data_IF_087425749337
#
_entry.id   IF_087425749337
#
_cell.length_a   1.000
_cell.length_b   1.000
_cell.length_c   1.000
_cell.angle_alpha   90.00
_cell.angle_beta   90.00
_cell.angle_gamma   90.00
#
_symmetry.space_group_name_H-M   'P 1'
#
loop_
_entity.id
_entity.type
_entity.pdbx_description
1 polymer ?
#
# COMPACT_ATOMS: atom_id res chain seq x y z
N UNK A 1 -25.28 41.40 -23.30
CA UNK A 1 -23.99 40.95 -22.11
C UNK A 1 -24.57 39.85 -21.96
N UNK A 2 -24.05 38.63 -23.05
CA UNK A 2 -24.08 37.01 -23.08
C UNK A 2 -23.27 36.68 -22.03
N UNK A 3 -24.40 35.96 -21.21
CA UNK A 3 -23.66 34.79 -19.82
C UNK A 3 -23.03 34.04 -20.32
N UNK A 4 -22.00 34.01 -20.36
CA UNK A 4 -21.09 32.49 -20.72
C UNK A 4 -21.68 31.40 -19.54
N UNK A 5 -22.51 30.39 -20.11
CA UNK A 5 -22.88 29.67 -18.78
C UNK A 5 -21.49 28.13 -19.23
N UNK A 6 -20.68 28.51 -18.20
CA UNK A 6 -19.24 27.26 -17.99
C UNK A 6 -20.39 25.91 -17.74
N UNK A 7 -20.17 25.37 -18.94
CA UNK A 7 -21.00 23.84 -19.37
C UNK A 7 -19.78 22.84 -18.22
N UNK A 8 -20.20 22.76 -17.09
CA UNK A 8 -19.02 22.23 -16.00
C UNK A 8 -19.14 20.12 -17.17
N UNK A 9 -17.96 19.83 -17.70
CA UNK A 9 -18.08 18.49 -18.01
C UNK A 9 -17.89 17.77 -16.66
N UNK A 10 -18.89 16.80 -15.96
CA UNK A 10 -17.98 15.86 -15.28
C UNK A 10 -17.41 15.32 -16.02
N UNK A 11 -16.38 15.20 -15.65
CA UNK A 11 -15.11 14.26 -15.93
C UNK A 11 -15.44 12.99 -14.99
N UNK A 12 -16.32 12.22 -16.12
CA UNK A 12 -17.01 10.66 -15.43
C UNK A 12 -15.86 9.45 -15.79
N UNK A 13 -14.56 9.80 -14.61
CA UNK A 13 -13.56 8.78 -14.78
C UNK A 13 -14.29 7.95 -13.93
N UNK A 14 -15.04 7.20 -14.79
CA UNK A 14 -15.78 5.48 -14.20
C UNK A 14 -14.59 4.85 -15.07
N UNK A 15 -13.67 4.35 -14.47
CA UNK A 15 -12.30 3.08 -14.42
C UNK A 15 -13.84 2.21 -14.58
N UNK A 16 -13.59 1.20 -15.81
CA UNK A 16 -14.70 0.39 -16.20
C UNK A 16 -13.97 -1.06 -15.65
N UNK A 17 -14.43 -0.90 -14.18
CA UNK A 17 -13.79 -1.84 -12.98
C UNK A 17 -15.01 -2.96 -13.01
N UNK A 18 -16.57 -2.50 -13.78
CA UNK A 18 -17.30 -3.95 -14.12
C UNK A 18 -17.18 -4.77 -14.51
N UNK A 19 -15.80 -4.93 -15.38
CA UNK A 19 -15.75 -5.76 -16.27
C UNK A 19 -14.34 -6.74 -16.36
N UNK A 20 -13.39 -6.46 -15.38
CA UNK A 20 -12.03 -6.43 -15.43
C UNK A 20 -12.06 -7.47 -13.84
N UNK A 21 -12.58 -8.15 -14.38
CA UNK A 21 -12.67 -9.29 -13.21
C UNK A 21 -11.55 -10.06 -12.86
N UNK A 22 -10.72 -9.72 -11.64
CA UNK A 22 -9.52 -10.78 -11.13
C UNK A 22 -8.20 -10.56 -12.00
N UNK A 23 -8.48 -9.43 -12.62
CA UNK A 23 -7.16 -9.51 -13.78
C UNK A 23 -5.99 -7.90 -13.63
N UNK A 24 -6.52 -7.24 -13.04
CA UNK A 24 -5.58 -5.92 -12.63
C UNK A 24 -5.51 -5.76 -11.02
N UNK A 25 -3.75 -5.68 -10.96
CA UNK A 25 -2.82 -5.83 -10.50
C UNK A 25 -2.61 -4.32 -9.74
N UNK A 26 -2.54 -3.66 -8.78
CA UNK A 26 -2.19 -1.95 -8.19
C UNK A 26 -0.80 -2.42 -7.83
N UNK A 27 -0.10 -1.81 -8.06
CA UNK A 27 1.68 -1.70 -7.73
C UNK A 27 1.75 -0.40 -7.33
N UNK A 28 1.54 -0.27 -5.62
CA UNK A 28 1.69 1.24 -5.01
C UNK A 28 3.32 1.55 -4.60
N UNK A 29 3.70 2.24 -5.22
CA UNK A 29 4.92 2.82 -4.92
C UNK A 29 5.84 3.91 -4.30
N UNK A 30 5.93 4.32 -3.49
CA UNK A 30 6.85 5.49 -2.78
C UNK A 30 7.88 6.52 -4.12
N UNK A 31 7.31 7.44 -4.37
CA UNK A 31 8.27 8.35 -5.52
C UNK A 31 9.06 8.46 -4.27
N UNK A 32 9.71 8.44 -3.13
CA UNK A 32 10.86 8.69 -2.15
C UNK A 32 11.75 7.78 -2.16
N UNK A 33 11.61 6.55 -2.89
CA UNK A 33 12.25 4.99 -3.48
C UNK A 33 12.73 4.92 -4.90
N UNK A 34 13.70 5.70 -5.15
CA UNK A 34 14.14 5.96 -6.84
C UNK A 34 14.65 4.98 -7.24
N UNK A 35 15.50 3.76 -6.76
CA UNK A 35 16.14 2.95 -6.51
C UNK A 35 15.22 1.36 -6.73
N UNK A 36 14.55 1.12 -6.96
CA UNK A 36 13.41 -0.07 -6.89
C UNK A 36 14.10 -0.62 -7.95
N UNK A 37 14.69 -2.11 -7.92
CA UNK A 37 14.91 -2.76 -9.25
C UNK A 37 14.34 -3.33 -9.85
N UNK A 38 14.57 -3.78 -10.99
CA UNK A 38 13.30 -4.61 -12.37
C UNK A 38 13.31 -5.59 -11.60
N UNK A 39 14.17 -6.40 -10.36
CA UNK A 39 14.21 -8.07 -9.98
C UNK A 39 13.35 -7.41 -9.43
N UNK A 40 12.64 -6.38 -8.50
CA UNK A 40 11.80 -6.55 -7.48
C UNK A 40 10.55 -6.28 -7.80
N UNK A 41 10.51 -5.59 -9.16
CA UNK A 41 8.93 -5.39 -9.28
C UNK A 41 8.36 -6.65 -10.38
N UNK A 42 9.48 -7.82 -10.73
CA UNK A 42 9.69 -8.82 -11.79
C UNK A 42 8.49 -10.18 -10.84
N UNK A 43 9.77 -10.11 -9.16
CA UNK A 43 9.51 -10.81 -8.79
C UNK A 43 7.72 -10.54 -7.43
N UNK A 44 7.67 -9.63 -7.49
CA UNK A 44 6.41 -8.91 -6.78
C UNK A 44 5.13 -9.42 -8.31
N UNK A 45 5.35 -9.01 -9.17
CA UNK A 45 4.73 -9.53 -10.22
C UNK A 45 4.23 -11.12 -10.30
N UNK A 46 5.51 -11.58 -10.30
CA UNK A 46 5.18 -13.25 -10.33
C UNK A 46 4.47 -13.50 -9.06
N UNK A 47 4.13 -13.10 -7.82
CA UNK A 47 4.28 -13.24 -6.55
C UNK A 47 2.64 -12.82 -6.43
N UNK A 48 1.97 -11.99 -7.06
CA UNK A 48 0.52 -11.71 -7.53
C UNK A 48 -0.17 -12.62 -8.19
N UNK A 49 0.60 -13.80 -8.96
CA UNK A 49 0.07 -14.90 -9.65
C UNK A 49 -1.23 -15.58 -9.18
N UNK A 50 -0.37 -16.02 -7.92
CA UNK A 50 -0.81 -16.72 -6.42
C UNK A 50 -1.12 -16.12 -5.32
N UNK A 51 -1.12 -14.73 -4.70
CA UNK A 51 -1.29 -14.09 -3.91
C UNK A 51 -1.90 -12.99 -4.55
N UNK A 52 -3.29 -12.37 -3.35
CA UNK A 52 -4.02 -11.43 -3.83
C UNK A 52 -3.06 -10.02 -3.14
N UNK A 53 -2.52 -10.29 -2.16
CA UNK A 53 -1.31 -9.12 -1.23
C UNK A 53 -0.49 -9.39 -1.01
N UNK A 54 0.82 -8.18 -1.30
CA UNK A 54 2.13 -8.70 -1.66
C UNK A 54 3.22 -7.56 -0.78
N UNK A 55 3.29 -7.38 -0.31
CA UNK A 55 4.74 -6.23 0.24
C UNK A 55 6.17 -6.78 -0.11
N UNK A 56 7.07 -5.89 -0.90
CA UNK A 56 8.11 -6.16 -0.29
C UNK A 56 8.83 -5.61 1.06
N UNK A 57 10.15 -6.89 1.47
CA UNK A 57 10.47 -6.34 3.15
C UNK A 57 11.96 -6.57 2.75
N UNK A 58 12.48 -6.52 3.83
CA UNK A 58 13.78 -6.77 4.40
C UNK A 58 14.09 -6.98 5.84
N UNK A 59 14.77 -7.80 6.07
CA UNK A 59 15.24 -8.30 7.36
C UNK A 59 15.62 -7.06 8.28
N UNK A 60 15.24 -6.84 9.54
CA UNK A 60 15.61 -5.60 10.22
C UNK A 60 16.91 -6.27 10.61
N UNK A 61 17.98 -5.33 10.80
CA UNK A 61 19.31 -5.39 11.46
C UNK A 61 19.29 -4.72 12.23
N UNK A 62 18.30 -3.75 13.07
CA UNK A 62 18.59 -3.33 14.37
C UNK A 62 17.62 -3.95 15.84
N UNK A 63 17.89 -4.24 17.00
CA UNK A 63 16.73 -4.58 17.78
C UNK A 63 15.87 -3.37 17.92
N UNK A 64 14.84 -3.79 17.64
CA UNK A 64 13.29 -2.78 17.73
C UNK A 64 12.54 -3.36 19.37
N UNK A 65 12.72 -2.16 19.53
CA UNK A 65 11.66 -1.98 21.25
C UNK A 65 10.41 -1.95 20.91
N UNK A 66 9.28 -2.30 21.60
CA UNK A 66 7.95 -1.98 21.72
C UNK A 66 7.92 -0.88 22.59
N UNK A 67 7.49 0.04 22.95
CA UNK A 67 7.51 1.27 23.67
C UNK A 67 6.32 0.93 24.44
N UNK A 68 6.04 1.68 25.97
CA UNK A 68 4.80 1.60 26.22
C UNK A 68 4.83 2.51 27.39
N UNK A 69 4.38 3.81 27.59
CA UNK A 69 4.46 5.02 28.50
C UNK A 69 5.78 5.47 28.72
N UNK A 70 6.79 5.31 28.01
CA UNK A 70 8.04 5.66 27.85
C UNK A 70 8.92 4.98 28.35
N UNK A 71 8.32 3.72 28.45
CA UNK A 71 9.52 2.25 28.57
C UNK A 71 9.22 1.42 27.92
N UNK A 72 10.33 0.91 27.87
CA UNK A 72 10.25 -0.69 27.20
C UNK A 72 9.22 -1.96 27.47
N UNK A 73 8.23 -1.87 27.13
CA UNK A 73 7.44 -2.89 26.97
C UNK A 73 7.58 -4.32 26.33
N UNK A 74 8.34 -4.66 25.46
CA UNK A 74 8.61 -5.62 24.61
C UNK A 74 9.91 -5.28 23.87
N UNK A 75 10.86 -6.59 23.77
CA UNK A 75 11.93 -6.91 23.02
C UNK A 75 11.19 -7.94 21.80
N UNK A 76 11.21 -7.48 20.95
CA UNK A 76 10.69 -8.50 19.62
C UNK A 76 11.70 -9.46 19.41
N UNK A 77 11.48 -10.58 18.92
CA UNK A 77 12.66 -11.94 17.83
C UNK A 77 13.09 -11.13 16.60
N UNK A 78 14.11 -10.37 16.99
CA UNK A 78 14.85 -9.91 15.89
C UNK A 78 14.69 -10.49 14.25
N UNK A 79 14.64 -12.09 14.51
CA UNK A 79 14.58 -12.74 13.60
C UNK A 79 12.95 -12.95 12.71
N UNK A 80 12.38 -12.00 13.46
CA UNK A 80 10.70 -12.22 12.62
C UNK A 80 10.50 -10.57 12.40
N UNK A 81 11.47 -10.01 12.37
CA UNK A 81 11.00 -8.39 12.14
C UNK A 81 11.79 -7.89 11.11
N UNK A 82 10.52 -7.92 10.09
CA UNK A 82 10.55 -7.15 8.31
C UNK A 82 10.63 -5.65 8.68
N UNK A 83 11.56 -4.97 7.70
CA UNK A 83 11.28 -3.50 6.93
C UNK A 83 10.54 -3.71 6.09
N UNK A 84 9.68 -2.88 5.95
CA UNK A 84 8.57 -2.74 4.81
C UNK A 84 8.88 -1.76 4.31
N UNK A 85 8.70 -2.15 2.50
CA UNK A 85 9.77 -1.37 1.59
C UNK A 85 8.38 -1.07 1.03
N UNK A 86 8.67 -0.29 -0.32
CA UNK A 86 7.56 -0.82 -1.62
C UNK A 86 8.09 -0.88 -2.98
N UNK A 87 7.55 -1.75 -4.04
CA UNK A 87 6.38 -1.45 -4.15
C UNK A 87 5.30 -2.59 -2.90
N UNK A 88 3.88 -1.75 -2.71
CA UNK A 88 3.02 -2.53 -2.29
C UNK A 88 2.05 -3.31 -3.18
N UNK A 89 1.71 -4.21 -3.20
CA UNK A 89 0.91 -4.70 -4.40
C UNK A 89 -0.27 -5.58 -4.13
N UNK A 90 -1.43 -5.41 -4.96
CA UNK A 90 -2.55 -5.74 -4.78
C UNK A 90 -3.28 -6.37 -5.90
N UNK A 91 -4.29 -7.62 -5.46
CA UNK A 91 -5.59 -7.08 -6.93
C UNK A 91 -6.54 -6.72 -6.24
N UNK A 92 -6.61 -5.66 -7.17
CA UNK A 92 -7.48 -4.19 -7.50
C UNK A 92 -8.88 -4.09 -6.54
N UNK A 93 -9.47 -5.89 -6.96
CA UNK A 93 -11.21 -5.41 -6.31
C UNK A 93 -10.27 -5.70 -4.54
N UNK A 94 -9.46 -6.53 -3.79
CA UNK A 94 -8.80 -6.82 -3.08
C UNK A 94 -8.72 -5.35 -2.23
N UNK A 95 -7.93 -4.65 -2.41
CA UNK A 95 -6.96 -3.07 -2.01
C UNK A 95 -8.73 -2.25 -2.02
N UNK A 96 -9.73 -2.46 -3.21
CA UNK A 96 -10.61 -1.28 -3.07
C UNK A 96 -11.41 -2.14 -2.44
N UNK A 97 -11.78 -3.17 -1.81
CA UNK A 97 -12.53 -3.86 -0.73
C UNK A 97 -11.82 -3.25 0.82
N UNK A 98 -10.82 -3.60 0.80
CA UNK A 98 -10.04 -2.98 2.07
C UNK A 98 -10.11 -1.67 2.44
N UNK A 99 -10.25 -0.90 1.57
CA UNK A 99 -10.57 0.98 1.46
C UNK A 99 -11.98 0.96 2.14
N UNK A 100 -13.22 0.65 1.47
CA UNK A 100 -14.41 0.66 1.63
C UNK A 100 -14.15 0.28 2.89
N UNK A 101 -14.29 -0.42 3.45
CA UNK A 101 -14.18 -1.13 5.31
C UNK A 101 -13.64 -0.76 5.55
N UNK A 102 -12.48 0.45 5.68
CA UNK A 102 -12.12 0.76 6.22
C UNK A 102 -12.54 2.65 6.19
N UNK A 103 -13.07 2.83 5.48
CA UNK A 103 -13.96 3.91 5.52
C UNK A 103 -15.32 3.99 5.46
N UNK A 104 -15.88 3.03 5.97
CA UNK A 104 -17.37 2.51 5.91
C UNK A 104 -18.12 2.88 5.20
N UNK A 105 -17.58 2.86 4.03
CA UNK A 105 -18.44 3.44 2.61
C UNK A 105 -18.70 1.81 1.76
N UNK A 106 -19.97 1.89 0.93
CA UNK A 106 -20.09 1.31 0.19
C UNK A 106 -19.63 1.33 -1.45
N UNK A 107 -19.10 2.33 -1.95
CA UNK A 107 -18.29 2.58 -3.14
C UNK A 107 -17.47 3.62 -2.57
N UNK A 108 -16.17 3.30 -3.18
CA UNK A 108 -14.98 4.12 -3.23
C UNK A 108 -15.09 5.49 -3.91
N UNK A 109 -16.27 5.65 -5.03
CA UNK A 109 -16.09 6.81 -5.76
C UNK A 109 -16.66 8.25 -4.81
N UNK A 110 -16.93 8.03 -3.59
CA UNK A 110 -17.75 9.06 -2.76
C UNK A 110 -16.50 9.17 -1.61
N UNK A 111 -15.19 8.47 -1.77
CA UNK A 111 -14.41 8.12 -0.85
C UNK A 111 -12.74 9.72 -0.79
N UNK A 112 -12.78 9.99 -1.74
CA UNK A 112 -11.54 11.38 -1.55
C UNK A 112 -10.83 11.82 -0.82
N UNK A 113 -12.04 12.12 0.01
CA UNK A 113 -11.92 13.24 1.23
C UNK A 113 -11.22 12.21 2.20
N UNK A 114 -12.24 11.09 2.55
CA UNK A 114 -11.73 10.35 3.74
C UNK A 114 -10.45 9.61 3.68
N UNK A 115 -10.18 9.27 2.61
CA UNK A 115 -8.88 8.37 2.64
C UNK A 115 -7.42 9.11 3.24
N UNK A 116 -7.66 10.69 3.46
CA UNK A 116 -6.74 11.42 3.56
C UNK A 116 -6.37 11.24 4.91
N UNK A 117 -7.41 10.89 5.84
CA UNK A 117 -7.88 10.86 7.08
C UNK A 117 -7.59 8.86 7.74
N UNK A 118 -7.49 8.02 7.02
CA UNK A 118 -7.44 6.63 7.87
C UNK A 118 -5.75 6.16 8.55
N UNK A 119 -5.97 5.93 9.92
CA UNK A 119 -5.08 5.70 10.71
C UNK A 119 -4.02 4.78 10.55
N UNK A 120 -4.32 4.19 9.47
CA UNK A 120 -3.16 3.24 8.74
C UNK A 120 -1.59 3.69 8.13
N UNK A 121 -0.61 3.19 8.29
CA UNK A 121 0.51 3.79 8.08
C UNK A 121 1.07 3.36 6.69
N UNK A 122 0.34 2.30 6.42
CA UNK A 122 0.40 1.62 4.97
C UNK A 122 -0.52 0.90 4.24
N UNK A 123 -0.60 0.42 2.67
CA UNK A 123 -1.59 -0.10 2.12
C UNK A 123 -1.89 -1.44 2.64
N UNK A 124 -0.91 -2.02 3.37
CA UNK A 124 -0.41 -3.47 3.90
C UNK A 124 -1.42 -3.58 5.25
N UNK A 125 -1.18 -2.46 5.75
CA UNK A 125 -1.93 -2.22 6.96
C UNK A 125 -3.10 -2.31 7.38
N UNK A 126 -4.32 -1.25 6.16
CA UNK A 126 -5.53 -1.36 5.90
C UNK A 126 -5.71 -2.75 5.81
N UNK A 127 -5.46 -3.58 4.88
CA UNK A 127 -5.61 -4.76 4.35
C UNK A 127 -5.56 -5.90 5.74
N UNK A 128 -4.56 -5.51 6.27
CA UNK A 128 -4.45 -6.45 7.81
C UNK A 128 -5.27 -5.68 9.05
N UNK A 129 -5.47 -4.95 8.87
CA UNK A 129 -6.86 -4.23 9.85
C UNK A 129 -8.14 -4.62 9.26
N UNK A 130 -8.64 -4.67 8.01
CA UNK A 130 -9.79 -4.44 8.21
C UNK A 130 -10.39 -6.04 6.82
N UNK A 131 -9.52 -6.38 6.80
CA UNK A 131 -9.84 -8.05 5.81
C UNK A 131 -8.17 -9.12 6.75
N UNK A 132 -8.72 -9.38 7.95
CA UNK A 132 -7.53 -9.97 8.50
C UNK A 132 -7.13 -11.86 8.30
N UNK A 133 -8.46 -12.26 7.03
CA UNK A 133 -8.24 -13.43 6.51
C UNK A 133 -7.23 -13.57 5.22
N UNK A 134 -7.26 -12.61 4.80
CA UNK A 134 -6.20 -12.42 3.52
C UNK A 134 -5.07 -12.23 3.76
N UNK A 135 -4.18 -12.85 3.45
CA UNK A 135 -2.43 -13.15 4.15
C UNK A 135 -1.95 -12.37 3.24
N UNK A 136 -0.81 -11.69 3.88
CA UNK A 136 -0.18 -11.02 3.48
C UNK A 136 1.31 -11.07 2.80
N UNK A 137 1.55 -11.73 1.39
CA UNK A 137 3.19 -12.14 1.06
C UNK A 137 4.27 -11.66 0.94
N UNK A 138 5.62 -11.97 1.37
CA UNK A 138 6.18 -11.22 1.72
C UNK A 138 7.41 -11.77 0.14
N UNK A 139 7.25 -10.46 -0.25
CA UNK A 139 8.79 -10.56 -0.94
C UNK A 139 10.15 -10.00 -0.95
N UNK A 140 11.44 -10.78 -1.09
CA UNK A 140 12.65 -10.25 -0.72
C UNK A 140 12.25 -8.86 -1.22
N UNK A 141 12.91 -7.80 -0.47
CA UNK A 141 13.32 -6.16 -0.81
C UNK A 141 15.19 -6.74 -0.64
N UNK A 142 15.55 -5.09 -1.37
CA UNK A 142 16.78 -4.77 -1.31
C UNK A 142 17.24 -3.33 -0.50
N UNK A 143 18.33 -3.65 -0.05
CA UNK A 143 18.78 -2.41 0.77
C UNK A 143 19.08 -0.97 -0.13
N UNK A 144 19.12 -0.86 -1.43
CA UNK A 144 19.48 -0.16 -2.20
C UNK A 144 17.73 0.56 -2.79
N UNK A 145 16.99 -0.05 -2.27
CA UNK A 145 15.73 0.12 -2.07
C UNK A 145 15.06 1.08 -1.01
N UNK A 146 16.26 1.92 -0.67
CA UNK A 146 15.74 2.72 0.59
C UNK A 146 14.89 3.90 0.09
N UNK A 147 14.03 4.28 1.13
CA UNK A 147 13.71 5.33 0.90
C UNK A 147 14.40 6.67 1.47
N UNK A 148 14.42 7.43 0.15
CA UNK A 148 15.01 9.32 0.74
C UNK A 148 14.51 9.78 1.64
N UNK A 149 14.51 9.98 2.96
CA UNK A 149 14.11 11.00 3.87
C UNK A 149 14.36 11.95 3.95
N UNK A 150 15.82 11.82 4.17
CA UNK A 150 16.57 12.96 4.17
C UNK A 150 17.79 13.69 3.65
N UNK A 151 18.21 14.44 3.81
CA UNK A 151 19.87 14.91 2.48
C UNK A 151 20.91 14.25 2.45
N UNK A 152 21.46 13.36 3.72
CA UNK A 152 22.37 12.19 4.10
C UNK A 152 21.87 10.36 3.45
N UNK A 153 20.75 10.69 2.75
CA UNK A 153 20.60 9.57 2.20
C UNK A 153 20.62 9.53 0.73
N UNK A 154 21.28 11.13 0.15
CA UNK A 154 21.55 10.83 -1.22
C UNK A 154 23.28 10.54 -1.41
#
# INVERSE_FOLDING_TARGET
GERLEARGEENNWQLPIANCQNTINLLLHDAARPFVSQEIIANVCEALKEHEAVVVAIPSTDTVYEMKDGKVARIPNRATIMRAQTPQAFRLPLIAEAYAKALGVTNLSTASYAMAHLPATDDCGIVHEHMPEVPIYIVEGEEQNKKITFKEDI
#
